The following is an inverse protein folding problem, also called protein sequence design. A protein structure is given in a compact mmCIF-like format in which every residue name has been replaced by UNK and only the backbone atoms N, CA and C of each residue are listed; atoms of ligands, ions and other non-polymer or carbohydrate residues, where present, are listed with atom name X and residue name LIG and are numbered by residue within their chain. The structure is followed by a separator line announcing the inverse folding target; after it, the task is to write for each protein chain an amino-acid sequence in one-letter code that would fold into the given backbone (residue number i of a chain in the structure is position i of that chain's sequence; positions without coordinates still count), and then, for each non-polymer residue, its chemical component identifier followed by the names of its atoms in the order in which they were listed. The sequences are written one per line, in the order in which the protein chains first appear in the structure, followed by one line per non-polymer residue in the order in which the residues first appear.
data_IF_789272924909
#
_entry.id   IF_789272924909
#
_cell.length_a   1.000
_cell.length_b   1.000
_cell.length_c   1.000
_cell.angle_alpha   90.00
_cell.angle_beta   90.00
_cell.angle_gamma   90.00
#
_symmetry.space_group_name_H-M   'P 1'
#
loop_
_entity.id
_entity.type
_entity.pdbx_description
1 polymer ?
#
# COMPACT_ATOMS: atom_id res chain seq x y z
N UNK A 1 -4.94 15.42 23.53
CA UNK A 1 -4.34 15.25 22.14
C UNK A 1 -4.71 15.67 21.04
N UNK A 2 -4.29 16.69 20.06
CA UNK A 2 -5.20 17.47 18.78
C UNK A 2 -4.86 16.37 17.82
N UNK A 3 -6.29 16.52 17.36
CA UNK A 3 -6.91 15.71 15.69
C UNK A 3 -6.24 15.72 15.12
N UNK A 4 -4.85 14.97 14.19
CA UNK A 4 -4.04 14.95 13.29
C UNK A 4 -5.16 14.64 12.25
N UNK A 5 -4.57 14.86 11.29
CA UNK A 5 -5.39 14.94 10.02
C UNK A 5 -5.22 13.46 9.34
N UNK A 6 -5.97 12.81 8.20
CA UNK A 6 -5.62 11.54 8.40
C UNK A 6 -4.59 11.32 7.13
N UNK A 7 -3.97 12.79 6.37
CA UNK A 7 -3.25 12.87 5.67
C UNK A 7 -1.83 13.26 6.24
N UNK A 8 -1.46 13.73 7.59
CA UNK A 8 -1.02 14.29 8.22
C UNK A 8 0.07 13.21 9.20
N UNK A 9 1.53 13.74 8.56
CA UNK A 9 2.41 12.81 8.93
C UNK A 9 2.79 13.33 10.54
N UNK A 10 2.41 12.43 11.66
CA UNK A 10 3.03 13.15 13.01
C UNK A 10 4.78 13.02 13.44
N UNK A 11 5.12 13.81 13.79
CA UNK A 11 6.65 13.57 14.34
C UNK A 11 6.93 12.34 14.38
N UNK A 12 6.36 11.78 15.13
CA UNK A 12 6.33 10.37 15.82
C UNK A 12 6.03 9.44 14.78
N UNK A 13 6.05 9.26 13.39
CA UNK A 13 5.71 8.68 12.71
C UNK A 13 6.78 8.56 12.13
N UNK A 14 6.62 10.21 11.63
CA UNK A 14 8.52 10.23 11.01
C UNK A 14 9.22 9.99 10.91
N UNK A 15 9.79 10.07 12.42
CA UNK A 15 11.13 9.72 12.92
C UNK A 15 11.10 8.05 12.43
N UNK A 16 9.99 7.43 12.47
CA UNK A 16 9.96 6.22 12.12
C UNK A 16 10.39 5.12 10.51
N UNK A 17 10.06 6.50 9.94
CA UNK A 17 9.95 6.62 8.44
C UNK A 17 10.91 6.85 7.78
N UNK A 18 11.99 7.90 8.43
CA UNK A 18 12.80 9.02 8.12
C UNK A 18 14.03 7.96 7.78
N UNK A 19 14.60 6.72 8.62
CA UNK A 19 15.27 5.87 8.20
C UNK A 19 14.87 5.22 7.14
N UNK A 20 13.90 4.79 6.81
CA UNK A 20 13.50 4.14 5.41
C UNK A 20 14.08 4.71 4.09
N UNK A 21 13.76 5.60 4.39
CA UNK A 21 13.96 6.87 2.97
C UNK A 21 14.96 6.58 2.14
N UNK A 22 15.65 6.19 0.86
CA UNK A 22 16.53 6.09 0.37
C UNK A 22 17.32 7.81 0.24
N UNK A 23 18.68 6.98 0.33
CA UNK A 23 19.77 8.26 0.30
C UNK A 23 19.76 8.58 -0.91
N UNK A 24 20.44 10.03 -1.15
CA UNK A 24 20.18 10.34 -2.77
C UNK A 24 21.60 10.59 -3.16
N UNK A 25 21.96 8.43 -3.89
CA UNK A 25 23.09 8.15 -4.26
C UNK A 25 23.43 9.20 -5.66
N UNK A 26 24.41 9.45 -6.25
CA UNK A 26 25.11 9.54 -7.56
C UNK A 26 25.34 8.22 -8.06
N UNK A 27 25.43 8.53 -9.48
CA UNK A 27 25.17 6.94 -10.42
C UNK A 27 26.62 7.64 -10.38
N UNK A 28 27.72 6.08 -10.17
CA UNK A 28 28.62 6.58 -11.03
C UNK A 28 29.15 6.55 -11.96
N UNK A 29 28.26 6.01 -13.05
CA UNK A 29 28.59 5.69 -14.22
C UNK A 29 27.50 6.89 -15.05
N UNK A 30 27.47 7.76 -14.29
CA UNK A 30 26.90 9.13 -15.36
C UNK A 30 27.88 9.97 -15.20
N UNK A 31 28.18 10.80 -16.43
CA UNK A 31 29.11 12.39 -15.63
C UNK A 31 28.10 13.54 -16.05
N UNK A 32 28.47 14.21 -14.69
CA UNK A 32 27.65 14.88 -14.38
C UNK A 32 28.40 16.07 -14.48
N UNK A 33 27.46 17.71 -15.27
CA UNK A 33 28.02 18.89 -15.38
C UNK A 33 28.14 19.89 -14.51
N UNK A 34 27.76 19.24 -13.48
CA UNK A 34 27.70 19.90 -12.33
C UNK A 34 28.10 19.60 -10.95
N UNK A 35 29.07 20.27 -10.05
CA UNK A 35 29.52 20.20 -8.73
C UNK A 35 28.72 19.01 -8.14
N UNK A 36 29.45 18.01 -6.94
CA UNK A 36 28.79 17.31 -6.15
C UNK A 36 28.20 18.58 -5.36
N UNK A 37 26.93 18.36 -5.06
CA UNK A 37 25.81 19.50 -4.08
C UNK A 37 25.49 21.11 -4.87
N UNK A 38 26.14 20.90 -6.65
CA UNK A 38 25.40 21.69 -7.18
C UNK A 38 24.31 21.63 -8.06
N UNK A 39 23.19 22.61 -7.97
CA UNK A 39 22.16 22.27 -8.72
C UNK A 39 21.04 23.18 -7.70
N UNK A 40 19.56 22.86 -8.11
CA UNK A 40 18.50 22.97 -7.75
C UNK A 40 18.85 21.94 -5.82
N UNK A 41 18.64 22.66 -4.90
CA UNK A 41 18.44 21.62 -3.89
C UNK A 41 17.07 20.53 -3.56
N UNK A 42 17.64 19.61 -3.25
CA UNK A 42 16.27 18.97 -2.89
C UNK A 42 15.27 18.95 -2.24
N UNK A 43 13.78 18.49 -2.19
CA UNK A 43 12.60 18.96 -1.33
C UNK A 43 13.35 18.14 -0.21
N UNK A 44 12.51 18.66 0.43
CA UNK A 44 12.40 17.97 2.14
C UNK A 44 12.00 16.45 2.01
N UNK A 45 12.55 15.43 2.35
CA UNK A 45 12.16 14.07 2.53
C UNK A 45 10.63 14.01 2.85
N UNK A 46 10.28 14.29 3.93
CA UNK A 46 9.12 14.66 5.04
C UNK A 46 7.73 15.28 4.24
N UNK A 47 8.02 16.47 3.46
CA UNK A 47 6.92 16.95 2.58
C UNK A 47 6.94 16.19 1.20
N UNK A 48 7.87 15.72 0.78
CA UNK A 48 7.74 14.60 0.12
C UNK A 48 6.67 13.31 0.34
N UNK A 49 7.11 12.88 1.39
CA UNK A 49 6.38 11.75 1.99
C UNK A 49 4.66 12.02 2.44
N UNK A 50 4.74 13.33 2.98
CA UNK A 50 3.52 13.79 3.02
C UNK A 50 2.34 14.22 1.97
N UNK A 51 3.33 14.70 0.70
CA UNK A 51 2.29 14.83 -0.11
C UNK A 51 2.18 13.71 -0.94
N UNK A 52 2.75 12.70 -0.69
CA UNK A 52 2.37 10.82 -1.52
C UNK A 52 1.51 10.34 -0.56
N UNK A 53 1.14 10.63 0.76
CA UNK A 53 0.14 10.02 1.46
C UNK A 53 -1.04 10.93 1.37
N UNK A 54 -0.99 12.66 1.09
CA UNK A 54 -2.56 13.10 0.67
C UNK A 54 -3.12 12.72 -0.30
N UNK A 55 -1.60 12.28 -1.60
CA UNK A 55 -2.60 11.57 -2.99
C UNK A 55 -3.23 10.31 -2.74
N UNK A 56 -2.41 9.17 -1.91
CA UNK A 56 -3.02 8.19 -1.06
C UNK A 56 -4.17 8.44 -0.75
N UNK A 57 -4.45 9.25 0.16
CA UNK A 57 -5.61 9.63 1.44
C UNK A 57 -6.89 9.38 0.28
N UNK A 58 -6.73 10.62 -0.29
CA UNK A 58 -7.46 11.24 -1.21
C UNK A 58 -8.01 10.79 -2.55
N UNK A 59 -6.86 10.35 -3.10
CA UNK A 59 -6.92 9.40 -4.90
C UNK A 59 -6.99 10.72 -5.69
N UNK A 60 -6.54 11.74 -5.42
CA UNK A 60 -6.39 13.24 -6.47
C UNK A 60 -5.26 12.56 -7.68
N UNK A 61 -5.92 13.09 -8.31
CA UNK A 61 -4.52 13.09 -9.60
C UNK A 61 -3.62 13.92 -9.47
N UNK A 62 -2.11 13.07 -9.18
CA UNK A 62 -1.15 14.11 -9.36
C UNK A 62 -0.58 15.68 -9.55
N UNK A 63 -1.68 15.71 -10.76
CA UNK A 63 -1.52 17.46 -10.83
C UNK A 63 -2.45 18.14 -10.49
N UNK A 64 -2.91 17.66 -9.58
CA UNK A 64 -3.88 18.09 -8.87
C UNK A 64 -3.76 18.20 -6.84
N UNK A 65 -2.72 18.27 -7.26
CA UNK A 65 -1.53 18.07 -5.76
C UNK A 65 -1.94 19.91 -5.89
N UNK A 66 -2.16 20.15 -4.75
CA UNK A 66 -2.07 21.58 -3.64
C UNK A 66 -0.48 22.21 -3.70
N UNK A 67 -0.15 22.65 -5.05
CA UNK A 67 1.37 23.53 -4.89
C UNK A 67 1.73 24.02 -3.90
N UNK A 68 0.76 25.04 -3.69
CA UNK A 68 1.11 26.06 -2.39
C UNK A 68 1.64 25.63 -0.98
N UNK A 69 1.11 24.19 -0.88
CA UNK A 69 1.55 23.38 0.56
C UNK A 69 2.70 22.40 0.21
N UNK A 70 2.22 21.78 -0.67
CA UNK A 70 3.45 20.74 -0.76
C UNK A 70 4.28 21.11 -2.32
N UNK A 71 4.59 22.19 -3.38
CA UNK A 71 5.48 22.23 -4.01
C UNK A 71 5.06 21.65 -5.45
N UNK A 72 5.90 21.49 -6.17
CA UNK A 72 6.12 20.79 -7.66
C UNK A 72 5.55 19.18 -7.34
N UNK A 73 4.40 19.44 -8.21
CA UNK A 73 3.34 18.03 -8.61
C UNK A 73 4.62 16.96 -9.36
N UNK A 74 5.56 17.50 -9.86
CA UNK A 74 6.09 16.78 -10.99
C UNK A 74 6.94 16.07 -10.67
N UNK A 75 7.64 17.27 -9.39
CA UNK A 75 9.17 16.97 -8.69
C UNK A 75 8.61 15.62 -7.39
N UNK A 76 7.39 15.58 -6.94
CA UNK A 76 7.09 14.69 -6.11
C UNK A 76 6.51 13.25 -6.58
N UNK A 77 6.18 13.43 -7.70
CA UNK A 77 5.78 11.94 -8.79
C UNK A 77 7.37 11.59 -9.13
N UNK A 78 8.25 12.23 -9.19
CA UNK A 78 9.14 11.59 -9.97
C UNK A 78 10.32 11.26 -8.57
N UNK A 79 9.73 11.65 -7.49
CA UNK A 79 10.97 11.19 -6.29
C UNK A 79 9.64 9.78 -5.46
N UNK A 80 8.54 9.56 -5.51
CA UNK A 80 7.89 8.53 -5.29
C UNK A 80 8.00 7.60 -6.78
N UNK A 81 8.15 7.47 -8.11
CA UNK A 81 8.97 6.46 -8.36
C UNK A 81 10.42 5.88 -8.25
N UNK A 82 11.23 7.39 -7.98
CA UNK A 82 12.35 6.66 -7.41
C UNK A 82 12.29 5.87 -6.03
N UNK A 83 11.44 6.14 -5.25
CA UNK A 83 11.22 5.72 -3.66
C UNK A 83 10.90 4.78 -3.61
N UNK A 84 10.02 4.02 -4.96
CA UNK A 84 9.07 2.99 -5.21
C UNK A 84 10.04 1.73 -5.62
N UNK A 85 11.31 2.58 -6.55
CA UNK A 85 12.26 1.59 -7.48
C UNK A 85 13.26 1.55 -5.86
N UNK A 86 13.53 1.90 -5.43
CA UNK A 86 14.31 1.73 -4.41
C UNK A 86 13.73 0.46 -3.49
N UNK A 87 12.47 0.04 -3.38
CA UNK A 87 12.06 -0.41 -2.47
C UNK A 87 11.07 -0.04 -1.16
N UNK A 88 11.53 1.60 -1.22
CA UNK A 88 10.64 2.12 0.12
C UNK A 88 9.67 1.53 0.32
N UNK A 89 8.85 1.37 -0.42
CA UNK A 89 7.22 1.46 0.44
C UNK A 89 7.27 -0.35 0.59
N UNK A 90 7.85 -0.73 0.06
CA UNK A 90 8.00 -2.41 0.39
C UNK A 90 8.56 -2.42 2.11
N UNK A 91 9.48 -2.06 2.25
CA UNK A 91 10.94 -1.51 3.75
C UNK A 91 9.68 -1.25 5.01
N UNK A 92 8.86 -0.02 4.49
CA UNK A 92 7.92 0.52 4.84
C UNK A 92 6.45 -0.10 5.53
N UNK A 93 5.93 -0.92 4.41
CA UNK A 93 4.95 -2.11 4.41
C UNK A 93 5.60 -3.09 5.82
N UNK A 94 6.59 -3.62 5.66
CA UNK A 94 7.40 -4.77 6.25
C UNK A 94 7.97 -3.89 7.90
N UNK A 95 8.25 -3.22 8.09
CA UNK A 95 8.26 -2.53 9.43
C UNK A 95 6.81 -2.23 9.84
N UNK A 96 5.93 -1.93 9.20
CA UNK A 96 4.64 -1.50 9.96
C UNK A 96 3.62 -2.39 10.34
N UNK A 97 4.21 -4.05 9.57
CA UNK A 97 3.95 -4.98 9.83
C UNK A 97 4.52 -6.27 11.10
N UNK A 98 5.50 -5.62 11.44
CA UNK A 98 6.87 -6.08 12.44
C UNK A 98 5.85 -5.57 13.47
N UNK A 99 5.65 -3.77 13.61
CA UNK A 99 4.98 -2.73 14.43
C UNK A 99 2.98 -3.81 15.17
N UNK A 100 2.83 -4.03 14.15
CA UNK A 100 1.19 -4.64 14.20
C UNK A 100 1.59 -6.17 14.69
N UNK A 101 2.34 -7.11 14.65
CA UNK A 101 2.51 -8.21 14.94
C UNK A 101 3.02 -8.37 16.10
N UNK A 102 3.78 -7.53 17.20
CA UNK A 102 4.26 -7.09 18.16
C UNK A 102 3.09 -6.44 18.88
N UNK A 103 2.01 -5.53 18.50
CA UNK A 103 1.19 -5.29 19.35
C UNK A 103 -0.25 -6.37 19.19
N UNK A 104 -0.38 -7.00 18.11
CA UNK A 104 -1.84 -7.70 18.17
C UNK A 104 -1.74 -9.07 17.65
N UNK A 105 -0.44 -9.49 16.97
CA UNK A 105 -0.06 -10.87 16.27
C UNK A 105 -0.39 -11.24 15.39
N UNK A 106 0.94 -11.38 14.06
CA UNK A 106 0.05 -11.88 12.89
C UNK A 106 0.04 -13.42 12.96
N UNK A 107 -1.26 -13.69 12.38
CA UNK A 107 -0.69 -15.38 11.97
C UNK A 107 0.30 -15.70 11.32
N UNK A 108 1.54 -15.79 10.58
CA UNK A 108 2.03 -15.84 10.02
C UNK A 108 2.15 -16.64 8.55
N UNK A 109 1.41 -17.92 9.21
CA UNK A 109 1.32 -19.35 8.44
C UNK A 109 0.18 -19.49 8.11
N UNK A 110 -1.14 -18.58 8.84
CA UNK A 110 -2.17 -18.27 7.53
C UNK A 110 -2.24 -17.02 7.47
N UNK A 111 -2.37 -17.30 5.59
CA UNK A 111 -2.92 -16.31 4.93
C UNK A 111 -4.12 -16.21 4.22
N UNK A 112 -5.21 -15.57 4.83
CA UNK A 112 -6.26 -15.85 3.89
C UNK A 112 -6.05 -14.72 2.63
N UNK A 113 -5.46 -15.37 1.16
CA UNK A 113 -6.40 -14.70 0.60
C UNK A 113 -7.58 -14.31 0.03
N UNK A 114 -7.77 -13.10 0.27
CA UNK A 114 -9.16 -12.41 0.07
C UNK A 114 -9.33 -11.02 -0.87
N UNK A 115 -8.80 -11.93 -2.01
CA UNK A 115 -8.72 -10.98 -3.34
C UNK A 115 -9.27 -11.55 -4.43
N UNK A 116 -10.46 -11.79 -4.31
CA UNK A 116 -11.57 -12.93 -5.61
C UNK A 116 -11.88 -11.38 -6.34
N UNK A 117 -11.00 -10.57 -7.05
CA UNK A 117 -12.31 -9.80 -8.03
C UNK A 117 -13.07 -10.70 -8.54
N UNK A 118 -12.88 -11.91 -8.45
CA UNK A 118 -14.01 -13.21 -9.23
C UNK A 118 -15.41 -13.01 -9.14
N UNK A 119 -16.14 -12.18 -9.47
CA UNK A 119 -17.94 -13.00 -9.08
C UNK A 119 -17.65 -14.79 -7.96
N UNK A 120 -18.16 -14.19 -7.18
CA UNK A 120 -18.75 -15.96 -6.25
C UNK A 120 -19.39 -16.79 -7.26
N UNK A 121 -19.04 -17.76 -7.80
CA UNK A 121 -19.86 -18.65 -8.35
C UNK A 121 -21.55 -19.18 -7.86
N UNK A 122 -22.42 -18.14 -8.47
CA UNK A 122 -23.46 -18.75 -8.14
C UNK A 122 -23.75 -19.82 -7.75
N UNK A 123 -24.33 -20.22 -6.73
CA UNK A 123 -25.32 -21.52 -6.46
C UNK A 123 -26.06 -21.93 -7.42
N UNK A 124 -25.90 -22.80 -8.57
CA UNK A 124 -26.82 -22.95 -9.47
C UNK A 124 -28.22 -23.52 -9.38
N UNK A 125 -28.30 -24.23 -7.77
CA UNK A 125 -28.72 -25.44 -7.45
C UNK A 125 -30.00 -24.35 -6.12
N UNK A 126 -29.72 -23.28 -5.69
CA UNK A 126 -30.25 -22.56 -5.05
C UNK A 126 -31.37 -21.52 -5.79
N UNK A 127 -30.73 -20.84 -7.02
CA UNK A 127 -31.76 -19.60 -7.47
C UNK A 127 -31.74 -20.49 -9.13
N UNK A 128 -32.69 -20.12 -9.31
CA UNK A 128 -33.31 -20.82 -10.97
C UNK A 128 -32.62 -19.56 -11.70
N UNK A 129 -32.61 -19.70 -13.25
CA UNK A 129 -32.49 -18.77 -13.84
C UNK A 129 -32.46 -17.50 -13.70
N UNK A 130 -31.98 -16.64 -13.23
CA UNK A 130 -32.14 -14.54 -13.23
C UNK A 130 -32.96 -14.25 -14.85
N UNK A 131 -34.76 -13.99 -14.57
CA UNK A 131 -34.84 -13.41 -15.60
C UNK A 131 -34.03 -12.59 -16.74
N UNK A 132 -33.26 -11.95 -16.10
CA UNK A 132 -32.74 -10.99 -16.60
C UNK A 132 -31.45 -11.11 -17.56
N UNK A 133 -30.68 -11.87 -16.91
CA UNK A 133 -29.53 -12.33 -17.21
C UNK A 133 -29.54 -13.47 -19.01
N UNK A 134 -29.54 -12.55 -20.14
CA UNK A 134 -29.47 -12.98 -21.21
C UNK A 134 -27.87 -13.42 -21.60
N UNK A 135 -28.45 -15.16 -21.18
CA UNK A 135 -27.23 -16.33 -21.31
C UNK A 135 -26.05 -15.55 -21.82
N UNK A 136 -24.67 -15.55 -21.21
CA UNK A 136 -23.51 -15.33 -21.99
C UNK A 136 -23.01 -16.79 -22.37
N UNK A 137 -23.40 -17.57 -23.34
CA UNK A 137 -22.71 -18.44 -23.61
C UNK A 137 -21.01 -18.45 -23.82
N UNK A 138 -20.42 -18.96 -22.49
CA UNK A 138 -19.34 -18.74 -22.49
C UNK A 138 -18.67 -20.09 -21.70
N UNK A 139 -18.03 -21.29 -21.94
CA UNK A 139 -17.84 -22.13 -21.18
C UNK A 139 -16.62 -21.58 -19.83
N UNK A 140 -17.58 -21.51 -18.78
CA UNK A 140 -16.76 -21.14 -17.77
C UNK A 140 -15.46 -22.61 -17.17
N UNK A 141 -14.37 -21.97 -16.93
CA UNK A 141 -13.40 -23.61 -16.42
C UNK A 141 -14.01 -23.67 -14.83
N UNK A 142 -13.68 -25.42 -15.07
CA UNK A 142 -14.06 -25.57 -13.50
C UNK A 142 -12.91 -24.59 -12.60
N UNK A 143 -13.66 -24.91 -11.69
CA UNK A 143 -12.81 -23.91 -10.33
C UNK A 143 -11.88 -24.59 -10.14
N UNK A 144 -10.64 -24.58 -9.51
CA UNK A 144 -9.51 -25.61 -9.39
C UNK A 144 -9.73 -25.26 -7.57
N UNK A 145 -10.31 -25.78 -6.99
CA UNK A 145 -10.44 -25.80 -5.25
C UNK A 145 -11.55 -26.11 -4.62
N UNK A 146 -11.86 -27.53 -5.34
CA UNK A 146 -12.73 -28.30 -4.13
C UNK A 146 -12.02 -29.17 -3.11
N UNK A 147 -11.48 -28.65 -2.20
CA UNK A 147 -10.83 -28.99 -1.08
C UNK A 147 -12.01 -28.81 -0.02
N UNK A 148 -12.53 -30.23 0.36
CA UNK A 148 -13.07 -30.12 1.61
C UNK A 148 -12.79 -29.63 3.40
N UNK A 149 -13.71 -28.23 3.17
CA UNK A 149 -13.01 -27.66 4.38
C UNK A 149 -12.78 -28.54 5.81
N UNK A 150 -12.29 -29.00 6.06
CA UNK A 150 -11.67 -29.33 7.37
C UNK A 150 -11.22 -28.33 8.51
N UNK A 151 -11.72 -28.21 9.11
CA UNK A 151 -11.44 -27.10 10.35
C UNK A 151 -10.13 -27.78 11.62
N UNK A 152 -9.01 -27.70 10.88
CA UNK A 152 -8.36 -28.03 12.09
C UNK A 152 -7.57 -26.68 13.29
N UNK A 153 -8.72 -26.97 13.99
CA UNK A 153 -8.71 -25.87 15.18
C UNK A 153 -10.13 -25.00 15.01
N UNK A 154 -10.72 -25.08 16.34
CA UNK A 154 -12.50 -24.55 16.62
C UNK A 154 -12.40 -23.42 16.65
N UNK A 155 -11.62 -22.83 17.67
CA UNK A 155 -11.81 -21.21 18.15
C UNK A 155 -10.15 -20.79 18.42
N UNK A 156 -10.21 -19.45 18.26
CA UNK A 156 -9.09 -18.84 18.79
C UNK A 156 -9.57 -17.87 20.27
N UNK A 157 -9.62 -18.29 21.48
CA UNK A 157 -10.34 -17.70 22.30
C UNK A 157 -9.27 -16.59 22.85
N UNK A 158 -10.69 -15.21 22.29
CA UNK A 158 -10.37 -13.41 22.72
C UNK A 158 -10.07 -13.04 24.36
N UNK A 159 -10.58 -13.96 25.16
CA UNK A 159 -11.11 -13.40 26.34
C UNK A 159 -10.21 -13.24 27.64
N UNK A 160 -8.64 -13.56 27.37
CA UNK A 160 -7.46 -13.11 28.22
C UNK A 160 -6.93 -12.29 27.92
N UNK A 161 -6.79 -11.04 28.63
CA UNK A 161 -6.47 -10.09 28.74
C UNK A 161 -4.70 -10.64 29.32
N UNK A 162 -3.59 -9.64 28.93
CA UNK A 162 -2.31 -10.13 29.24
C UNK A 162 -2.29 -9.81 30.82
#
# INVERSE_FOLDING_TARGET
MTKIQSWEVSDAFWERVKPLVPAPERDPQKSYKRKIGGGRKPMPPRQIFEAIMYVLRTGCQWKALPKERFGSPSAIHTHFMHWMRAGFFVALWRAGLAEYDEMEGIAWSWQSIDGAMVKAPLPLEAFGRNPTDRGKKWNQAPSAGGRSWCPAVARRDRSKPA
#
